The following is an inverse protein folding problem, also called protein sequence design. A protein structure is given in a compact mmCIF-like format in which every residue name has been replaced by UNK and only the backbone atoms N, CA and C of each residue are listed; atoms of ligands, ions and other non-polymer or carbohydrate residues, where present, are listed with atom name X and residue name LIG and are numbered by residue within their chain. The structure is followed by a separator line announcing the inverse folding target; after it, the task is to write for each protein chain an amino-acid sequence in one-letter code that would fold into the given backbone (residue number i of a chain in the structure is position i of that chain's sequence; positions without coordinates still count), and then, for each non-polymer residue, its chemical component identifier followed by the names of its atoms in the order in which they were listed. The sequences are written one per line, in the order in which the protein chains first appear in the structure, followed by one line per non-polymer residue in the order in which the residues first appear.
data_IF_848655484471
#
_entry.id   IF_848655484471
#
_cell.length_a   1.000
_cell.length_b   1.000
_cell.length_c   1.000
_cell.angle_alpha   90.00
_cell.angle_beta   90.00
_cell.angle_gamma   90.00
#
_symmetry.space_group_name_H-M   'P 1'
#
loop_
_entity.id
_entity.type
_entity.pdbx_description
1 polymer ?
#
# COMPACT_ATOMS: atom_id res chain seq x y z
N UNK A 1 21.84 14.87 12.05
CA UNK A 1 20.55 13.51 12.53
C UNK A 1 20.82 12.82 11.68
N UNK A 2 20.96 11.82 12.18
CA UNK A 2 21.14 10.44 11.00
C UNK A 2 19.59 10.09 10.93
N UNK A 3 19.26 10.08 9.67
CA UNK A 3 17.99 9.49 9.20
C UNK A 3 17.99 7.90 9.56
N UNK A 4 17.06 7.39 10.22
CA UNK A 4 16.77 5.95 10.20
C UNK A 4 16.43 5.39 9.00
N UNK A 5 17.01 3.67 8.90
CA UNK A 5 16.60 3.37 8.06
C UNK A 5 15.38 3.69 7.89
N UNK A 6 14.17 3.44 8.65
CA UNK A 6 12.65 3.29 8.61
C UNK A 6 11.99 4.57 8.32
N UNK A 7 12.86 5.90 8.33
CA UNK A 7 12.67 7.04 7.83
C UNK A 7 12.56 7.20 6.03
N UNK A 8 13.86 6.56 5.61
CA UNK A 8 13.71 6.46 4.18
C UNK A 8 12.69 5.93 3.27
N UNK A 9 12.48 4.48 4.15
CA UNK A 9 10.97 4.38 3.41
C UNK A 9 9.53 5.10 3.63
N UNK A 10 9.56 5.74 4.84
CA UNK A 10 8.26 6.84 5.18
C UNK A 10 7.76 6.41 6.13
N UNK A 11 8.40 5.73 7.09
CA UNK A 11 7.67 5.75 8.42
C UNK A 11 7.39 6.75 9.27
N UNK A 12 6.45 7.28 9.53
CA UNK A 12 6.77 8.85 10.24
C UNK A 12 5.86 8.82 11.68
N UNK A 13 6.82 9.64 12.80
CA UNK A 13 6.23 9.70 13.92
C UNK A 13 5.56 10.79 14.67
N UNK A 14 4.32 10.55 14.97
CA UNK A 14 3.38 8.86 15.10
C UNK A 14 2.84 8.84 13.58
N UNK A 15 2.51 7.12 13.67
CA UNK A 15 2.84 6.71 12.31
C UNK A 15 1.27 6.40 11.81
N UNK A 16 0.67 7.24 10.82
CA UNK A 16 -0.31 7.03 9.79
C UNK A 16 -1.67 7.44 11.11
N UNK A 17 -1.39 8.90 11.61
CA UNK A 17 -1.56 9.26 12.65
C UNK A 17 -3.35 9.72 12.29
N UNK A 18 -3.47 9.55 10.95
CA UNK A 18 -4.66 10.21 10.19
C UNK A 18 -5.60 8.78 10.07
N UNK A 19 -5.20 7.73 10.43
CA UNK A 19 -5.84 6.43 9.83
C UNK A 19 -6.01 6.15 8.27
N UNK A 20 -4.82 7.21 7.74
CA UNK A 20 -5.02 6.89 5.77
C UNK A 20 -4.81 5.58 5.36
N UNK A 21 -4.16 4.56 6.02
CA UNK A 21 -4.32 3.37 5.25
C UNK A 21 -5.52 2.52 5.31
N UNK A 22 -6.45 2.88 6.20
CA UNK A 22 -8.09 2.37 6.16
C UNK A 22 -8.95 3.19 5.83
N UNK A 23 -9.08 4.26 5.66
CA UNK A 23 -10.05 4.89 4.95
C UNK A 23 -10.15 5.79 3.64
N UNK A 24 -11.02 6.03 3.00
CA UNK A 24 -11.22 6.33 1.73
C UNK A 24 -12.11 7.72 1.14
N UNK A 25 -12.01 8.23 0.64
CA UNK A 25 -12.58 9.83 0.34
C UNK A 25 -14.14 9.49 -0.04
N UNK A 26 -14.32 8.04 -0.93
CA UNK A 26 -15.64 7.96 -1.48
C UNK A 26 -16.27 6.60 -0.78
N UNK A 27 -15.97 5.66 -0.35
CA UNK A 27 -16.07 4.76 0.92
C UNK A 27 -16.04 5.36 1.93
N UNK A 28 -17.25 4.45 2.71
CA UNK A 28 -17.19 4.03 3.90
C UNK A 28 -16.06 3.70 4.89
N UNK A 29 -15.85 3.34 5.97
CA UNK A 29 -14.36 2.85 6.18
C UNK A 29 -14.63 0.94 6.17
N UNK A 30 -16.53 0.37 6.66
CA UNK A 30 -16.57 -0.70 6.22
C UNK A 30 -16.41 -1.18 4.88
N UNK A 31 -16.97 -0.37 4.20
CA UNK A 31 -17.15 -0.47 2.67
C UNK A 31 -15.81 -0.83 1.87
N UNK A 32 -14.99 -0.07 2.42
CA UNK A 32 -13.16 -0.34 1.85
C UNK A 32 -12.73 -1.49 2.42
N UNK A 33 -13.20 -1.93 3.24
CA UNK A 33 -12.60 -2.95 4.78
C UNK A 33 -13.04 -4.01 3.67
N UNK A 34 -14.69 -4.48 3.00
CA UNK A 34 -15.03 -5.42 2.81
C UNK A 34 -14.62 -5.90 1.06
N UNK A 35 -14.47 -4.11 0.36
CA UNK A 35 -13.67 -4.63 -1.07
C UNK A 35 -12.51 -4.85 -0.90
N UNK A 36 -11.48 -4.95 -0.40
CA UNK A 36 -10.39 -4.96 0.08
C UNK A 36 -10.24 -6.56 0.10
N UNK A 37 -11.08 -6.96 1.51
CA UNK A 37 -10.79 -8.49 1.22
C UNK A 37 -11.93 -9.09 0.39
N UNK A 38 -12.86 -8.59 -0.58
CA UNK A 38 -12.91 -9.24 -1.39
C UNK A 38 -12.51 -9.62 -3.02
N UNK A 39 -11.46 -8.04 -3.16
CA UNK A 39 -10.32 -8.63 -4.04
C UNK A 39 -9.14 -8.97 -3.90
N UNK A 40 -8.92 -9.38 -2.74
CA UNK A 40 -8.12 -10.21 -1.88
C UNK A 40 -8.52 -11.37 -2.01
N UNK A 41 -9.52 -12.28 -1.83
CA UNK A 41 -10.24 -13.42 -1.65
C UNK A 41 -10.19 -13.39 -3.64
N UNK A 42 -10.49 -12.48 -4.40
CA UNK A 42 -11.03 -12.78 -5.97
C UNK A 42 -10.00 -13.63 -6.40
N UNK A 43 -8.34 -12.67 -5.72
CA UNK A 43 -7.19 -13.47 -6.35
C UNK A 43 -6.69 -14.24 -5.91
N UNK A 44 -7.05 -14.84 -4.19
CA UNK A 44 -6.31 -15.58 -3.99
C UNK A 44 -7.03 -17.23 -4.36
N UNK A 45 -8.21 -17.00 -4.68
CA UNK A 45 -8.88 -17.72 -5.70
C UNK A 45 -8.68 -18.32 -6.86
N UNK A 46 -7.82 -17.51 -7.85
CA UNK A 46 -7.48 -17.23 -8.89
C UNK A 46 -5.75 -17.84 -8.70
N UNK A 47 -5.45 -17.67 -7.44
CA UNK A 47 -3.50 -18.17 -7.37
C UNK A 47 -3.86 -19.98 -7.14
N UNK A 48 -4.95 -19.90 -6.34
CA UNK A 48 -5.21 -21.54 -5.82
C UNK A 48 -5.77 -22.13 -7.10
N UNK A 49 -6.10 -21.51 -7.71
CA UNK A 49 -6.80 -22.72 -9.27
C UNK A 49 -5.62 -22.37 -10.16
N UNK A 50 -4.87 -21.09 -9.70
CA UNK A 50 -3.52 -21.46 -10.92
C UNK A 50 -2.38 -22.47 -10.45
N UNK A 51 -2.33 -22.87 -9.03
CA UNK A 51 -1.46 -23.48 -8.65
C UNK A 51 -2.20 -25.00 -8.60
N UNK A 52 -3.31 -25.47 -8.25
CA UNK A 52 -4.01 -26.34 -8.78
C UNK A 52 -3.93 -26.91 -10.13
N UNK A 53 -4.39 -25.63 -10.97
CA UNK A 53 -4.34 -26.20 -12.67
C UNK A 53 -2.73 -27.01 -12.24
N UNK A 54 -2.04 -25.81 -12.08
CA UNK A 54 -0.35 -26.28 -12.39
C UNK A 54 0.03 -27.60 -11.69
N UNK A 55 -0.45 -28.31 -10.84
CA UNK A 55 0.26 -29.40 -9.44
C UNK A 55 -1.25 -30.22 -10.22
N UNK A 56 -2.00 -30.08 -10.35
CA UNK A 56 -3.12 -31.56 -10.69
C UNK A 56 -2.89 -31.81 -11.98
N UNK A 57 -3.18 -31.04 -13.02
CA UNK A 57 -3.14 -31.41 -14.87
C UNK A 57 -1.95 -30.83 -15.22
N UNK A 58 -0.98 -30.19 -14.83
CA UNK A 58 0.26 -30.17 -15.70
C UNK A 58 1.73 -30.67 -14.88
N UNK A 59 1.48 -30.94 -14.03
CA UNK A 59 2.28 -32.11 -13.00
C UNK A 59 3.70 -30.52 -12.71
N UNK A 60 3.17 -29.50 -12.63
CA UNK A 60 4.50 -28.56 -12.45
C UNK A 60 4.20 -27.49 -11.52
N UNK A 61 3.91 -28.19 -10.09
CA UNK A 61 3.82 -26.94 -9.01
C UNK A 61 5.10 -26.52 -8.52
N UNK A 62 5.90 -27.10 -8.57
CA UNK A 62 7.22 -26.42 -8.28
C UNK A 62 7.78 -25.48 -9.17
N UNK A 63 6.95 -25.28 -10.21
CA UNK A 63 7.31 -24.27 -11.30
C UNK A 63 6.42 -22.67 -10.56
N UNK A 64 5.42 -23.13 -9.49
CA UNK A 64 4.41 -21.76 -9.33
C UNK A 64 4.99 -20.47 -8.91
N UNK A 65 6.05 -20.81 -7.90
CA UNK A 65 6.61 -19.95 -7.06
C UNK A 65 7.92 -19.18 -8.24
N UNK A 66 8.22 -19.45 -9.54
CA UNK A 66 9.32 -19.01 -10.28
C UNK A 66 8.99 -18.28 -11.15
N UNK A 67 7.18 -17.46 -11.21
CA UNK A 67 6.85 -16.76 -12.28
C UNK A 67 6.49 -15.51 -11.77
N UNK A 68 7.20 -14.12 -12.11
CA UNK A 68 7.17 -13.12 -11.39
C UNK A 68 5.72 -12.82 -10.88
N UNK A 69 4.67 -13.21 -11.72
CA UNK A 69 3.45 -12.77 -11.77
C UNK A 69 2.55 -12.98 -10.75
N UNK A 70 2.86 -14.88 -10.44
CA UNK A 70 2.12 -15.22 -9.39
C UNK A 70 3.01 -14.50 -7.55
N UNK A 71 4.37 -14.30 -7.20
CA UNK A 71 4.97 -13.82 -6.51
C UNK A 71 4.17 -12.35 -6.29
N UNK A 72 3.91 -11.52 -7.56
CA UNK A 72 2.94 -10.18 -7.43
C UNK A 72 1.27 -10.39 -7.15
N UNK A 73 1.48 -11.52 -7.17
CA UNK A 73 -0.23 -11.96 -6.66
C UNK A 73 -0.31 -12.07 -5.50
N UNK A 74 0.78 -12.89 -4.88
CA UNK A 74 0.48 -13.12 -3.77
C UNK A 74 0.95 -11.82 -2.87
N UNK A 75 1.80 -10.93 -3.32
CA UNK A 75 1.91 -9.98 -2.68
C UNK A 75 0.97 -8.87 -2.48
N UNK A 76 -0.26 -8.72 -3.08
CA UNK A 76 -1.11 -8.15 -3.30
C UNK A 76 -2.06 -8.50 -2.77
N UNK A 77 -2.37 -10.12 -3.19
CA UNK A 77 -3.24 -10.53 -2.45
C UNK A 77 -3.30 -10.44 -0.58
N UNK A 78 -1.74 -10.82 -0.14
CA UNK A 78 -1.39 -10.26 1.22
C UNK A 78 -1.72 -9.08 1.55
N UNK A 79 -1.61 -8.09 0.98
CA UNK A 79 -2.05 -6.54 1.19
C UNK A 79 -3.55 -6.32 1.34
N UNK A 80 -3.84 -6.57 0.33
CA UNK A 80 -5.69 -6.87 -0.15
C UNK A 80 -6.66 -7.27 1.79
N UNK A 81 -5.68 -8.48 1.89
CA UNK A 81 -6.31 -9.08 3.32
C UNK A 81 -5.55 -8.19 4.34
N UNK A 82 -4.57 -7.88 4.46
CA UNK A 82 -3.64 -7.58 6.17
C UNK A 82 -4.61 -5.89 5.60
N UNK A 83 -4.89 -4.95 4.88
CA UNK A 83 -5.10 -3.63 5.06
C UNK A 83 -6.91 -3.86 5.30
N UNK A 84 -7.71 -4.77 4.36
CA UNK A 84 -9.13 -5.30 5.14
C UNK A 84 -9.55 -5.34 6.06
N UNK A 85 -8.27 -6.17 6.98
CA UNK A 85 -8.20 -6.59 8.60
C UNK A 85 -8.24 -5.51 9.26
N UNK A 86 -7.17 -4.49 9.03
CA UNK A 86 -6.85 -3.26 9.45
C UNK A 86 -8.31 -2.57 9.77
N UNK A 87 -8.59 -1.97 8.21
CA UNK A 87 -10.06 -1.77 8.14
C UNK A 87 -11.05 -2.21 8.99
N UNK A 88 -11.48 -3.23 9.57
CA UNK A 88 -12.14 -3.90 9.82
C UNK A 88 -11.96 -3.67 11.38
N UNK A 89 -10.68 -4.08 11.65
CA UNK A 89 -10.12 -3.57 13.56
C UNK A 89 -10.66 -1.79 13.84
N UNK A 90 -10.37 -1.14 12.61
CA UNK A 90 -10.97 0.18 12.50
C UNK A 90 -12.00 0.42 13.03
N UNK A 91 -13.34 -0.21 12.10
CA UNK A 91 -14.44 0.07 12.51
C UNK A 91 -14.89 -0.49 13.58
N UNK A 92 -14.51 -1.37 14.19
CA UNK A 92 -15.10 -1.89 15.44
C UNK A 92 -14.26 -1.29 16.36
N UNK A 93 -13.18 -0.29 16.32
CA UNK A 93 -13.00 0.29 17.53
C UNK A 93 -13.46 1.55 17.47
N UNK A 94 -14.08 2.29 16.20
CA UNK A 94 -15.14 3.18 15.82
C UNK A 94 -16.71 2.75 16.73
N UNK A 95 -16.66 1.54 16.60
CA UNK A 95 -18.61 1.40 16.94
C UNK A 95 -18.28 1.22 18.44
N UNK A 96 -17.01 0.74 19.24
CA UNK A 96 -17.11 0.72 20.48
C UNK A 96 -16.90 2.45 21.28
N UNK A 97 -17.20 3.45 20.28
CA UNK A 97 -16.56 4.81 20.76
C UNK A 97 -15.12 5.05 21.38
N UNK A 98 -14.00 4.56 20.57
CA UNK A 98 -13.07 4.12 20.56
C UNK A 98 -12.25 5.20 19.74
N UNK A 99 -11.23 6.14 20.09
CA UNK A 99 -10.22 6.96 18.80
C UNK A 99 -9.76 5.93 17.67
N UNK A 100 -11.01 6.52 16.08
CA UNK A 100 -10.44 6.05 15.15
C UNK A 100 -8.75 5.85 15.13
N UNK A 101 -8.53 4.43 15.27
CA UNK A 101 -6.86 3.66 15.08
C UNK A 101 -7.16 2.33 14.44
N UNK A 102 -6.11 1.94 13.84
CA UNK A 102 -5.66 0.59 13.77
C UNK A 102 -4.47 0.01 14.34
N UNK A 103 -4.49 -1.43 14.13
CA UNK A 103 -3.08 -2.01 15.25
C UNK A 103 -1.94 -1.69 14.56
N UNK A 104 -1.81 -1.40 13.61
CA UNK A 104 -0.27 -1.12 12.83
C UNK A 104 0.71 0.11 13.53
N UNK A 105 -0.95 1.02 13.67
CA UNK A 105 0.13 2.27 14.20
C UNK A 105 0.73 2.18 15.69
N UNK A 106 0.60 0.95 16.19
CA UNK A 106 1.14 0.79 17.78
C UNK A 106 1.96 -0.40 17.32
N UNK A 107 2.30 -1.04 15.83
CA UNK A 107 3.41 -2.44 16.05
C UNK A 107 4.95 -2.10 15.99
N UNK A 108 5.35 -3.28 15.64
CA UNK A 108 6.83 -2.55 15.90
C UNK A 108 7.46 -1.64 14.72
N UNK A 109 8.36 -1.34 14.18
CA UNK A 109 8.38 -0.36 13.38
C UNK A 109 8.91 -0.95 12.27
N UNK A 110 9.60 -2.31 11.97
CA UNK A 110 9.63 -2.98 10.91
C UNK A 110 8.50 -3.41 10.51
N UNK A 111 7.35 -3.75 11.06
CA UNK A 111 6.04 -4.21 10.43
C UNK A 111 5.52 -2.85 9.47
N UNK A 112 5.68 -1.73 10.39
CA UNK A 112 5.10 -0.43 9.83
C UNK A 112 6.14 0.06 8.13
N UNK A 113 7.41 -0.13 8.40
CA UNK A 113 8.10 -0.27 7.08
C UNK A 113 7.99 -0.90 6.02
N UNK A 114 7.81 -2.67 6.63
CA UNK A 114 7.49 -3.48 5.73
C UNK A 114 5.63 -3.63 4.75
N UNK A 115 4.89 -2.86 5.46
CA UNK A 115 3.88 -2.15 4.94
C UNK A 115 3.83 -1.70 4.41
N UNK A 116 4.69 -0.18 4.37
CA UNK A 116 4.81 0.81 3.42
C UNK A 116 5.17 0.63 1.72
N UNK A 117 6.55 -0.12 1.84
CA UNK A 117 7.43 -1.21 1.21
C UNK A 117 6.25 -2.27 0.27
N UNK A 118 5.15 -2.77 1.16
CA UNK A 118 4.15 -3.60 0.37
C UNK A 118 3.45 -2.81 -0.50
N UNK A 119 2.68 -1.50 0.09
CA UNK A 119 2.32 -0.81 -0.31
C UNK A 119 2.35 -0.31 -2.15
N UNK A 120 3.73 0.14 -1.26
CA UNK A 120 4.67 0.64 -3.16
C UNK A 120 4.66 -0.58 -4.17
N UNK A 121 4.84 -1.87 -3.38
CA UNK A 121 4.97 -2.88 -4.41
C UNK A 121 3.42 -3.38 -4.99
N UNK A 122 2.32 -3.09 -4.12
CA UNK A 122 1.09 -3.49 -5.23
C UNK A 122 0.64 -2.69 -5.97
N UNK A 123 1.19 -1.09 -5.84
CA UNK A 123 0.55 -0.31 -6.17
C UNK A 123 1.39 0.17 -8.39
N UNK A 124 2.65 -0.84 -8.28
CA UNK A 124 3.42 -0.42 -8.83
C UNK A 124 3.71 -2.13 -9.75
N UNK A 125 4.38 -2.72 -9.40
CA UNK A 125 4.70 -4.28 -10.02
C UNK A 125 3.51 -4.78 -10.82
N UNK A 126 1.96 -4.81 -10.04
CA UNK A 126 1.11 -5.29 -10.90
C UNK A 126 1.04 -4.78 -12.12
N UNK A 127 1.13 -3.37 -12.37
CA UNK A 127 0.80 -2.32 -13.53
C UNK A 127 2.42 -3.20 -14.54
N UNK A 128 3.26 -3.24 -14.25
CA UNK A 128 4.79 -3.74 -14.73
C UNK A 128 3.89 -5.46 -15.61
N UNK A 129 3.30 -6.03 -14.89
CA UNK A 129 3.14 -7.57 -14.95
C UNK A 129 2.03 -7.29 -16.57
N UNK A 130 1.19 -6.77 -16.15
CA UNK A 130 0.55 -6.56 -16.62
C UNK A 130 0.43 -5.91 -18.25
N UNK A 131 1.84 -5.03 -18.04
CA UNK A 131 2.21 -4.40 -19.38
C UNK A 131 2.92 -5.57 -20.30
N UNK A 132 4.01 -6.10 -19.04
CA UNK A 132 4.75 -7.14 -19.87
C UNK A 132 4.02 -8.90 -20.23
N UNK A 133 2.89 -9.14 -19.84
CA UNK A 133 2.11 -9.70 -20.30
C UNK A 133 1.74 -9.58 -21.67
N UNK A 134 0.53 -8.33 -21.24
CA UNK A 134 -0.17 -8.01 -22.37
C UNK A 134 0.88 -7.50 -23.86
N UNK A 135 2.15 -7.07 -23.87
CA UNK A 135 2.56 -6.82 -24.72
C UNK A 135 3.51 -8.12 -25.52
N UNK A 136 4.38 -8.73 -24.53
CA UNK A 136 5.02 -9.74 -24.94
C UNK A 136 4.85 -11.53 -24.64
N UNK A 137 4.24 -11.35 -23.74
CA UNK A 137 3.64 -13.03 -22.96
C UNK A 137 2.10 -13.43 -23.69
N UNK A 138 1.56 -12.84 -23.83
CA UNK A 138 0.31 -12.85 -24.35
C UNK A 138 0.20 -13.79 -25.78
N UNK A 139 0.03 -14.96 -25.96
CA UNK A 139 0.06 -15.78 -27.28
C UNK A 139 -1.92 -16.35 -27.72
N UNK A 140 -2.22 -16.23 -28.85
CA UNK A 140 -3.22 -16.71 -29.71
C UNK A 140 -4.02 -17.65 -28.77
N UNK A 141 -3.25 -18.00 -28.24
CA UNK A 141 -4.00 -19.41 -27.01
C UNK A 141 -4.10 -18.90 -25.54
N UNK A 142 -4.11 -18.11 -25.07
CA UNK A 142 -3.94 -17.23 -23.40
C UNK A 142 -5.36 -17.30 -23.20
N UNK A 143 -6.22 -17.21 -24.04
CA UNK A 143 -7.58 -16.79 -23.74
C UNK A 143 -8.72 -18.16 -24.70
N UNK A 144 -8.29 -18.99 -24.67
CA UNK A 144 -9.39 -20.23 -25.75
C UNK A 144 -10.34 -20.71 -24.39
N UNK A 145 -9.57 -21.58 -23.03
CA UNK A 145 -10.35 -22.32 -22.73
C UNK A 145 -11.13 -21.30 -21.63
N UNK A 146 -12.18 -21.65 -20.94
CA UNK A 146 -13.07 -20.75 -19.71
C UNK A 146 -11.96 -20.34 -18.55
N UNK A 147 -11.40 -21.50 -18.06
CA UNK A 147 -10.14 -21.64 -17.29
C UNK A 147 -8.97 -20.70 -17.11
N UNK A 148 -8.69 -20.84 -18.37
CA UNK A 148 -7.34 -20.23 -19.36
C UNK A 148 -7.74 -18.69 -19.03
N UNK A 149 -8.98 -18.38 -19.76
CA UNK A 149 -9.27 -16.77 -19.84
C UNK A 149 -9.57 -16.30 -18.50
N UNK A 150 -10.36 -16.92 -17.40
CA UNK A 150 -10.38 -16.57 -16.16
C UNK A 150 -8.75 -16.49 -15.08
N UNK A 151 -7.82 -17.14 -15.61
CA UNK A 151 -6.89 -17.08 -14.43
C UNK A 151 -5.94 -16.19 -15.16
N UNK A 152 -5.52 -15.86 -16.68
CA UNK A 152 -4.63 -15.05 -17.13
C UNK A 152 -5.35 -13.74 -16.74
N UNK A 153 -7.17 -13.47 -16.94
CA UNK A 153 -7.53 -12.17 -16.59
C UNK A 153 -7.54 -11.84 -14.79
N UNK A 154 -7.47 -12.51 -14.32
CA UNK A 154 -6.99 -11.88 -13.15
C UNK A 154 -5.60 -12.11 -12.46
N UNK A 155 -4.92 -12.64 -12.76
CA UNK A 155 -3.48 -12.32 -12.40
C UNK A 155 -2.50 -11.36 -13.26
N UNK A 156 -3.03 -11.16 -14.57
CA UNK A 156 -2.56 -10.13 -15.29
C UNK A 156 -3.28 -8.44 -15.67
N UNK A 157 -4.68 -8.71 -15.51
CA UNK A 157 -5.31 -7.53 -15.95
C UNK A 157 -6.10 -7.31 -14.50
N UNK A 158 -6.88 -7.83 -13.83
CA UNK A 158 -7.68 -7.39 -12.18
C UNK A 158 -6.72 -7.39 -11.07
N UNK A 159 -5.56 -7.75 -11.55
CA UNK A 159 -4.06 -7.11 -10.55
C UNK A 159 -3.78 -5.64 -10.75
N UNK A 160 -3.42 -4.76 -12.14
CA UNK A 160 -3.90 -3.63 -12.54
C UNK A 160 -4.89 -3.13 -11.63
N UNK A 161 -6.04 -3.41 -12.37
CA UNK A 161 -7.24 -2.61 -11.65
C UNK A 161 -7.01 -2.52 -10.14
N UNK A 162 -7.06 -3.63 -9.08
CA UNK A 162 -6.71 -3.81 -8.10
C UNK A 162 -5.95 -2.51 -7.59
N UNK A 163 -4.83 -2.51 -7.69
CA UNK A 163 -3.60 -1.95 -7.72
C UNK A 163 -4.14 -0.11 -8.35
N UNK A 164 -4.96 0.28 -8.99
CA UNK A 164 -5.92 1.31 -9.62
C UNK A 164 -6.77 1.71 -8.54
N UNK A 165 -7.39 0.61 -8.17
CA UNK A 165 -8.11 0.89 -6.97
C UNK A 165 -7.61 1.80 -5.48
N UNK A 166 -6.42 0.73 -5.16
CA UNK A 166 -5.69 1.58 -4.11
C UNK A 166 -4.73 3.15 -4.21
N UNK A 167 -4.53 3.34 -5.25
CA UNK A 167 -4.79 4.92 -6.02
C UNK A 167 -5.56 5.72 -6.17
N UNK A 168 -6.92 5.32 -6.50
CA UNK A 168 -7.50 6.29 -6.62
C UNK A 168 -8.93 5.92 -5.14
N UNK A 169 -9.25 5.37 -4.99
CA UNK A 169 -10.49 4.83 -3.96
C UNK A 169 -9.59 5.13 -2.87
N UNK A 170 -8.93 4.96 -2.32
CA UNK A 170 -8.44 5.40 -0.86
C UNK A 170 -7.54 6.38 -0.65
N UNK A 171 -7.20 6.53 1.18
CA UNK A 171 -6.34 7.67 1.29
C UNK A 171 -4.70 7.72 1.62
N UNK A 172 -4.64 5.95 1.23
CA UNK A 172 -3.21 6.01 1.64
C UNK A 172 -2.18 7.10 0.85
N UNK A 173 -0.96 7.05 1.53
CA UNK A 173 -0.24 8.64 1.46
C UNK A 173 0.76 7.57 -0.36
N UNK A 174 1.37 8.89 -0.25
CA UNK A 174 2.65 8.80 -1.21
C UNK A 174 3.66 8.17 -0.64
N UNK A 175 4.14 7.09 -1.23
CA UNK A 175 5.08 6.18 -1.34
C UNK A 175 6.69 6.94 -1.15
N UNK A 176 6.92 6.96 0.00
CA UNK A 176 8.57 7.60 -0.06
C UNK A 176 9.44 7.02 -1.66
N UNK A 177 10.12 7.95 -2.10
CA UNK A 177 10.93 7.46 -3.21
C UNK A 177 12.09 6.46 -2.98
N UNK A 178 12.36 6.41 -2.07
CA UNK A 178 13.66 5.40 -1.73
C UNK A 178 13.10 4.24 -1.89
N UNK A 179 11.76 3.59 -2.01
CA UNK A 179 10.82 2.67 -2.53
C UNK A 179 11.53 2.28 -3.97
N UNK A 180 11.15 3.34 -4.68
CA UNK A 180 11.84 2.86 -6.26
C UNK A 180 13.12 2.17 -6.49
N UNK A 181 14.02 2.43 -5.25
CA UNK A 181 15.43 1.35 -5.21
C UNK A 181 14.85 0.24 -4.80
N UNK A 182 13.90 -0.21 -4.19
CA UNK A 182 13.65 -1.27 -3.35
C UNK A 182 12.90 -1.76 -4.38
N UNK A 183 11.73 -1.85 -5.45
CA UNK A 183 11.38 -2.29 -6.22
C UNK A 183 11.94 -2.74 -6.67
N UNK A 184 13.14 -1.72 -7.42
CA UNK A 184 14.44 -2.33 -8.52
C UNK A 184 15.40 -3.64 -8.18
N UNK A 185 15.40 -3.47 -6.69
CA UNK A 185 16.24 -4.72 -6.06
C UNK A 185 15.08 -5.60 -5.94
N UNK A 186 13.83 -5.70 -5.45
CA UNK A 186 13.04 -6.90 -5.87
C UNK A 186 12.95 -7.24 -7.00
N UNK A 187 12.96 -6.50 -8.68
CA UNK A 187 12.98 -7.22 -9.34
C UNK A 187 14.38 -7.86 -9.94
N UNK A 188 15.38 -7.40 -9.32
CA UNK A 188 16.66 -7.96 -9.62
C UNK A 188 16.98 -9.15 -8.56
N UNK A 189 16.89 -9.50 -7.50
CA UNK A 189 15.90 -10.76 -6.86
C UNK A 189 15.16 -12.08 -7.71
N UNK A 190 13.98 -11.38 -8.42
CA UNK A 190 13.53 -11.93 -9.08
C UNK A 190 14.20 -12.68 -10.40
N UNK A 191 15.05 -12.08 -10.86
CA UNK A 191 16.02 -12.58 -11.98
C UNK A 191 17.04 -13.13 -11.15
N UNK A 192 17.30 -13.39 -9.88
CA UNK A 192 18.43 -14.13 -9.41
C UNK A 192 17.51 -15.61 -9.26
N UNK A 193 16.15 -15.27 -8.74
CA UNK A 193 15.14 -16.66 -8.42
C UNK A 193 14.96 -17.74 -10.18
N UNK A 194 14.82 -16.76 -11.39
CA UNK A 194 14.62 -17.47 -12.40
C UNK A 194 15.75 -17.84 -12.87
N UNK A 195 17.52 -17.70 -12.93
CA UNK A 195 18.43 -18.26 -13.18
C UNK A 195 18.17 -19.34 -11.75
N UNK A 196 18.01 -19.38 -10.87
CA UNK A 196 18.05 -20.83 -9.65
C UNK A 196 16.64 -21.77 -10.44
N UNK A 197 15.69 -21.18 -10.66
CA UNK A 197 14.43 -21.98 -11.71
C UNK A 197 15.54 -22.58 -12.83
N UNK A 198 16.16 -22.13 -13.68
CA UNK A 198 16.71 -22.40 -14.47
C UNK A 198 17.68 -23.56 -14.19
N UNK A 199 18.67 -23.52 -12.95
CA UNK A 199 19.80 -24.21 -12.42
C UNK A 199 18.85 -25.73 -11.85
N UNK A 200 17.68 -25.27 -11.25
CA UNK A 200 17.45 -26.48 -10.64
C UNK A 200 16.10 -27.35 -11.17
N UNK A 201 15.38 -26.61 -12.41
CA UNK A 201 14.26 -27.34 -13.11
C UNK A 201 14.81 -26.87 -14.93
N UNK A 202 15.60 -27.06 -15.11
CA UNK A 202 16.26 -26.48 -16.96
C UNK A 202 15.74 -25.94 -18.22
N UNK A 203 14.86 -24.86 -16.97
CA UNK A 203 14.00 -23.94 -17.91
C UNK A 203 14.04 -22.67 -17.63
N UNK A 204 13.98 -21.35 -18.87
CA UNK A 204 13.64 -19.85 -18.11
C UNK A 204 12.43 -20.08 -17.87
N UNK A 205 11.62 -18.76 -17.17
CA UNK A 205 10.05 -18.46 -16.70
C UNK A 205 10.16 -18.00 -18.05
N UNK A 206 11.10 -17.13 -18.69
CA UNK A 206 10.45 -16.54 -19.58
C UNK A 206 11.67 -16.08 -20.73
N UNK A 207 11.28 -16.38 -21.98
CA UNK A 207 12.46 -16.51 -23.10
C UNK A 207 13.26 -15.42 -22.92
N UNK A 208 12.95 -14.44 -22.77
CA UNK A 208 13.74 -13.33 -22.97
C UNK A 208 14.99 -13.18 -21.50
N UNK A 209 14.56 -13.85 -20.51
CA UNK A 209 15.89 -14.15 -19.50
C UNK A 209 16.96 -15.29 -20.18
N UNK A 210 16.34 -15.96 -21.41
CA UNK A 210 17.47 -16.92 -21.70
C UNK A 210 18.95 -16.17 -22.52
N UNK A 211 20.18 -16.43 -21.96
CA UNK A 211 21.21 -15.97 -22.95
C UNK A 211 20.83 -16.30 -24.28
N UNK A 212 20.82 -17.97 -24.51
CA UNK A 212 20.70 -18.36 -25.55
C UNK A 212 19.39 -17.37 -26.99
N UNK A 213 18.53 -16.62 -26.78
CA UNK A 213 17.94 -16.08 -27.23
C UNK A 213 18.75 -14.76 -27.81
N UNK A 214 19.57 -14.24 -27.11
CA UNK A 214 20.69 -13.25 -27.59
C UNK A 214 21.04 -12.35 -26.51
N UNK A 215 22.30 -12.36 -26.48
CA UNK A 215 22.70 -11.58 -24.78
C UNK A 215 22.44 -10.47 -24.79
N UNK A 216 22.51 -9.49 -26.22
CA UNK A 216 22.03 -7.98 -26.66
C UNK A 216 20.90 -8.05 -26.28
N UNK A 217 19.51 -8.82 -26.31
CA UNK A 217 18.62 -8.94 -26.08
C UNK A 217 18.44 -9.00 -24.50
N UNK A 218 18.69 -9.79 -23.81
CA UNK A 218 18.72 -10.26 -22.59
C UNK A 218 19.11 -8.78 -21.58
N UNK A 219 20.31 -8.44 -22.24
CA UNK A 219 20.79 -6.86 -21.80
C UNK A 219 19.70 -5.68 -21.37
N UNK A 220 19.08 -5.74 -22.77
CA UNK A 220 18.19 -5.05 -22.98
C UNK A 220 16.85 -4.86 -21.92
N UNK A 221 16.25 -6.21 -22.07
CA UNK A 221 15.35 -6.53 -20.97
C UNK A 221 15.63 -6.34 -19.32
N UNK A 222 16.77 -6.61 -18.64
CA UNK A 222 17.45 -6.08 -17.52
C UNK A 222 17.58 -5.00 -17.56
N UNK A 223 17.49 -3.54 -18.34
CA UNK A 223 17.86 -2.42 -17.94
C UNK A 223 16.29 -2.08 -18.35
N UNK A 224 15.57 -2.40 -19.39
CA UNK A 224 14.10 -1.33 -19.51
C UNK A 224 13.19 -2.12 -18.37
N UNK A 225 13.01 -3.11 -17.89
CA UNK A 225 11.97 -3.54 -17.39
C UNK A 225 12.42 -2.58 -15.75
N UNK A 226 13.58 -2.84 -14.76
CA UNK A 226 13.87 -1.64 -14.21
C UNK A 226 13.50 -0.35 -14.15
N UNK A 227 13.67 0.20 -15.57
CA UNK A 227 13.29 1.45 -15.90
C UNK A 227 12.24 1.96 -16.12
N UNK A 228 11.19 0.88 -16.85
CA UNK A 228 10.13 1.25 -16.76
C UNK A 228 9.31 0.93 -15.37
N UNK A 229 9.74 0.90 -14.47
CA UNK A 229 9.43 0.35 -13.08
C UNK A 229 9.51 1.88 -12.39
N UNK A 230 11.13 2.26 -12.17
CA UNK A 230 10.84 3.90 -12.06
C UNK A 230 9.38 4.94 -12.76
N UNK A 231 9.64 4.37 -13.59
CA UNK A 231 8.78 5.89 -14.25
C UNK A 231 7.20 5.06 -13.73
N UNK A 232 6.83 4.17 -14.02
CA UNK A 232 5.78 3.72 -13.11
C UNK A 232 5.67 4.03 -11.93
N UNK A 233 6.30 3.87 -11.06
CA UNK A 233 6.30 4.24 -9.98
C UNK A 233 6.27 6.07 -9.61
N UNK A 234 6.90 6.83 -10.40
CA UNK A 234 6.71 7.85 -10.48
C UNK A 234 5.69 8.55 -10.85
N UNK A 235 4.82 8.05 -11.88
CA UNK A 235 3.70 8.34 -12.25
C UNK A 235 2.51 8.04 -11.05
N UNK A 236 2.77 6.60 -10.87
CA UNK A 236 1.78 6.12 -9.63
C UNK A 236 1.91 7.41 -8.46
N UNK A 237 3.29 7.63 -7.88
CA UNK A 237 3.14 8.53 -7.33
C UNK A 237 2.75 10.29 -7.41
N UNK A 238 2.72 10.65 -8.42
CA UNK A 238 2.12 12.19 -8.78
C UNK A 238 0.51 11.59 -8.67
N UNK A 239 0.17 10.49 -9.50
CA UNK A 239 -0.98 10.22 -9.36
C UNK A 239 -1.56 10.30 -7.83
N UNK A 240 -1.32 9.77 -7.03
CA UNK A 240 -1.36 9.95 -5.64
C UNK A 240 -1.22 11.46 -4.64
N UNK A 241 0.05 12.09 -4.99
CA UNK A 241 -0.05 13.17 -5.22
C UNK A 241 -1.11 14.27 -5.74
N UNK A 242 -1.45 13.64 -6.99
CA UNK A 242 -2.63 14.68 -7.29
C UNK A 242 -4.38 14.43 -6.59
N UNK A 243 -4.04 13.25 -6.66
CA UNK A 243 -5.38 12.93 -5.88
C UNK A 243 -5.45 13.53 -4.73
N UNK A 244 -4.69 13.44 -3.34
CA UNK A 244 -4.08 14.32 -2.06
C UNK A 244 -4.43 15.28 -1.92
N UNK A 245 -4.29 16.31 -3.21
CA UNK A 245 -4.34 18.06 -3.76
C UNK A 245 -6.01 17.91 -3.34
N UNK A 246 -6.88 17.05 -4.47
CA UNK A 246 -8.04 17.23 -4.59
C UNK A 246 -9.27 16.44 -3.94
N UNK A 247 -8.84 15.76 -2.99
CA UNK A 247 -8.84 15.19 -1.72
C UNK A 247 -9.29 15.87 -0.69
N UNK A 248 -10.60 15.71 -0.03
CA UNK A 248 -10.20 16.21 1.57
C UNK A 248 -9.48 14.94 2.13
N UNK A 249 -8.61 15.53 3.37
CA UNK A 249 -8.16 14.62 4.26
C UNK A 249 -9.05 13.47 5.22
N UNK A 250 -8.84 12.41 5.72
CA UNK A 250 -9.84 11.77 6.51
C UNK A 250 -10.09 12.74 7.73
N UNK A 251 -11.75 13.07 7.85
CA UNK A 251 -12.51 13.60 9.14
C UNK A 251 -12.31 12.64 9.94
N UNK A 252 -11.31 11.95 10.48
CA UNK A 252 -11.47 11.25 11.56
C UNK A 252 -11.53 12.32 12.81
N UNK A 253 -12.69 12.30 13.37
CA UNK A 253 -12.49 12.83 15.06
C UNK A 253 -11.44 12.79 15.85
N UNK A 254 -10.49 14.03 15.46
CA UNK A 254 -9.23 14.00 16.84
C UNK A 254 -10.32 14.07 17.91
N UNK A 255 -10.68 13.26 18.71
CA UNK A 255 -11.31 13.56 20.01
C UNK A 255 -9.92 14.76 20.57
N UNK A 256 -10.78 15.76 20.73
CA UNK A 256 -10.47 16.71 21.40
C UNK A 256 -8.71 16.35 22.38
N UNK A 257 -7.47 16.94 21.74
CA UNK A 257 -6.71 17.33 23.24
C UNK A 257 -7.51 17.25 24.14
N UNK A 258 -7.46 16.99 25.33
CA UNK A 258 -8.25 17.24 26.56
C UNK A 258 -7.98 18.75 27.11
N UNK A 259 -8.92 19.73 26.81
CA UNK A 259 -8.53 20.67 26.90
C UNK A 259 -7.85 20.90 28.31
N UNK A 260 -6.65 21.56 28.49
CA UNK A 260 -6.28 21.96 30.01
C UNK A 260 -7.09 22.24 30.91
N UNK A 261 -7.57 21.63 31.77
CA UNK A 261 -8.22 22.29 32.97
C UNK A 261 -8.40 23.52 33.12
N UNK A 262 -9.37 24.49 33.22
CA UNK A 262 -9.43 26.07 33.42
C UNK A 262 -8.03 26.46 34.52
N UNK A 263 -7.49 26.98 34.02
CA UNK A 263 -6.10 27.49 35.06
C UNK A 263 -7.07 27.92 36.34
N UNK A 264 -6.55 27.62 37.77
CA UNK A 264 -7.49 27.97 38.45
C UNK A 264 -7.36 29.79 38.40
N UNK A 265 -8.93 30.02 37.88
CA UNK A 265 -9.30 31.40 38.32
C UNK A 265 -8.17 32.26 39.58
N UNK A 266 -7.80 32.73 39.51
CA UNK A 266 -6.92 33.56 40.67
C UNK A 266 -7.76 34.86 40.92
N UNK A 267 -8.38 34.26 42.35
CA UNK A 267 -9.72 34.90 42.86
C UNK A 267 -8.56 36.66 43.36
N UNK A 268 -9.67 37.47 42.71
CA UNK A 268 -8.26 38.48 42.89
C UNK A 268 -9.17 39.04 44.82
N UNK A 269 -8.79 38.54 45.46
CA UNK A 269 -8.53 38.89 47.24
C UNK A 269 -8.09 39.87 46.61
N UNK A 270 -8.56 41.49 46.26
CA UNK A 270 -7.51 42.56 46.61
C UNK A 270 -8.93 43.64 46.24
N UNK A 271 -9.78 43.69 47.09
CA UNK A 271 -10.81 45.28 47.40
C UNK A 271 -11.01 45.51 48.23
N UNK A 272 -10.91 45.06 49.53
CA UNK A 272 -11.71 45.48 50.92
C UNK A 272 -10.88 46.09 51.57
N UNK A 273 -11.22 47.15 51.23
CA UNK A 273 -10.36 48.31 52.31
C UNK A 273 -10.04 49.71 51.42
N UNK A 274 -10.43 50.81 51.89
CA UNK A 274 -9.83 52.20 51.76
C UNK A 274 -10.62 53.46 52.05
N UNK A 275 -10.52 53.23 53.31
CA UNK A 275 -11.53 54.55 53.72
C UNK A 275 -11.77 56.03 52.92
N UNK A 276 -13.39 56.24 53.11
CA UNK A 276 -13.52 57.24 52.88
C UNK A 276 -12.58 58.51 53.33
N UNK A 277 -12.14 59.53 52.71
CA UNK A 277 -12.14 60.72 53.40
C UNK A 277 -12.90 61.81 52.93
N UNK A 278 -13.87 62.78 54.13
CA UNK A 278 -14.72 63.32 54.10
C UNK A 278 -14.05 65.05 54.10
N UNK A 279 -14.28 65.78 52.75
CA UNK A 279 -13.32 66.83 52.47
C UNK A 279 -14.69 67.99 52.54
N UNK A 280 -14.81 68.78 53.23
CA UNK A 280 -15.70 69.34 53.91
C UNK A 280 -15.04 71.02 53.04
N UNK A 281 -16.10 71.65 52.10
CA UNK A 281 -15.62 72.63 52.05
C UNK A 281 -16.51 73.54 51.92
N UNK A 282 -16.60 74.62 53.26
CA UNK A 282 -17.60 75.51 52.89
C UNK A 282 -17.40 77.05 52.03
N UNK A 283 -18.10 77.93 51.78
CA UNK A 283 -17.89 79.45 51.68
C UNK A 283 -18.27 79.48 49.89
N UNK A 284 -18.88 80.25 49.02
CA UNK A 284 -20.02 81.61 49.44
C UNK A 284 -20.85 81.00 48.43
#
# INVERSE_FOLDING_TARGET
MVRSLASLVGVERPFDRQSRLVTSPFLSPIALACLRLLMGLSLFVALLASLIQRGVHDHQAGRFFSYFTFLTGIGLTAYLFQAGWLGVAFVLRLRKGLPGSHPLQNWPIVLQALHLILLASVRTLPIIVSIVFWTFLAKGGSLKSALGRYLNISVHALNSVFALFEVFATHTPRSAWFNTIIMVVILGLYVCVAYITHAAQGFYTYSFLDPANGAGKLAMYLVLIPVAEAIIFAIINGLVWLRMRFVPEPRIFVLQEPTDPPSPEKDDEESLGKPQATESRLHL
#
